data_IF_952518310755
#
_entry.id   IF_952518310755
#
_cell.length_a   1.000
_cell.length_b   1.000
_cell.length_c   1.000
_cell.angle_alpha   90.00
_cell.angle_beta   90.00
_cell.angle_gamma   90.00
#
_symmetry.space_group_name_H-M   'P 1'
#
loop_
_entity.id
_entity.type
_entity.pdbx_description
1 polymer ?
#
# COMPACT_ATOMS: atom_id res chain seq x y z
N UNK A 1 -8.99 22.98 20.88
CA UNK A 1 -9.58 22.50 19.28
C UNK A 1 -9.69 21.15 20.08
N UNK A 2 -11.23 20.84 19.60
CA UNK A 2 -11.76 19.59 19.72
C UNK A 2 -11.46 18.59 18.83
N UNK A 3 -10.95 17.73 19.46
CA UNK A 3 -10.46 16.55 18.31
C UNK A 3 -11.95 15.71 18.21
N UNK A 4 -12.72 15.52 17.05
CA UNK A 4 -14.00 14.56 16.99
C UNK A 4 -13.24 13.71 16.78
N UNK A 5 -12.94 12.84 17.69
CA UNK A 5 -12.75 10.95 17.53
C UNK A 5 -14.13 10.63 17.45
N UNK A 6 -14.74 10.44 16.13
CA UNK A 6 -15.60 9.31 15.85
C UNK A 6 -14.94 8.18 15.36
N UNK A 7 -15.93 7.17 15.67
CA UNK A 7 -15.23 6.05 14.89
C UNK A 7 -14.98 6.04 13.18
N UNK A 8 -13.33 5.65 12.77
CA UNK A 8 -13.31 5.57 11.13
C UNK A 8 -14.52 4.96 10.42
N UNK A 9 -15.30 5.75 9.45
CA UNK A 9 -16.46 4.59 8.76
C UNK A 9 -16.07 3.57 8.53
N UNK A 10 -16.55 2.88 8.54
CA UNK A 10 -16.51 1.26 8.15
C UNK A 10 -16.49 1.16 7.16
N UNK A 11 -15.31 0.51 6.69
CA UNK A 11 -15.00 0.41 5.13
C UNK A 11 -15.72 0.10 4.10
N UNK A 12 -17.12 -0.89 4.77
CA UNK A 12 -18.39 -1.18 3.56
C UNK A 12 -19.02 0.04 4.01
N UNK A 13 -19.40 0.68 4.42
CA UNK A 13 -20.17 1.74 4.61
C UNK A 13 -19.97 3.09 3.47
N UNK A 14 -18.53 3.17 3.03
CA UNK A 14 -17.91 4.36 2.76
C UNK A 14 -18.29 3.29 0.85
N UNK A 15 -18.13 1.89 1.00
CA UNK A 15 -18.59 1.22 -0.34
C UNK A 15 -20.07 1.26 -0.72
N UNK A 16 -20.59 1.24 0.00
CA UNK A 16 -21.84 1.61 -0.05
C UNK A 16 -22.70 3.04 -0.27
N UNK A 17 -22.22 3.47 0.49
CA UNK A 17 -22.10 5.22 0.15
C UNK A 17 -21.77 5.71 -1.65
N UNK A 18 -20.21 4.59 -1.78
CA UNK A 18 -20.05 4.86 -3.15
C UNK A 18 -20.82 4.92 -4.41
N UNK A 19 -21.44 3.50 -4.18
CA UNK A 19 -22.59 2.51 -5.16
C UNK A 19 -23.84 3.31 -5.12
N UNK A 20 -24.33 4.26 -3.89
CA UNK A 20 -25.39 5.13 -3.86
C UNK A 20 -25.57 5.98 -4.03
N UNK A 21 -24.15 7.20 -4.44
CA UNK A 21 -24.30 8.77 -4.59
C UNK A 21 -23.08 8.91 -5.81
N UNK A 22 -22.55 8.01 -6.37
CA UNK A 22 -21.59 8.31 -7.33
C UNK A 22 -20.69 7.83 -8.40
N UNK A 23 -21.32 6.36 -7.98
CA UNK A 23 -20.37 5.52 -9.06
C UNK A 23 -19.00 4.68 -8.48
N UNK A 24 -18.64 3.55 -9.25
CA UNK A 24 -17.59 2.75 -8.70
C UNK A 24 -16.08 3.78 -9.63
N UNK A 25 -16.70 4.28 -10.65
CA UNK A 25 -15.22 4.85 -11.22
C UNK A 25 -14.92 6.18 -10.39
N UNK A 26 -15.87 6.86 -9.95
CA UNK A 26 -15.83 8.46 -9.57
C UNK A 26 -14.99 7.78 -7.87
N UNK A 27 -15.36 6.86 -7.11
CA UNK A 27 -14.29 6.56 -6.14
C UNK A 27 -12.87 6.12 -6.69
N UNK A 28 -12.54 5.05 -7.93
CA UNK A 28 -11.36 4.48 -8.05
C UNK A 28 -11.00 6.29 -8.30
N UNK A 29 -11.05 7.10 -9.00
CA UNK A 29 -10.43 8.14 -9.44
C UNK A 29 -10.32 8.82 -8.12
N UNK A 30 -11.46 8.99 -7.07
CA UNK A 30 -10.64 9.46 -6.22
C UNK A 30 -9.59 9.26 -5.48
N UNK A 31 -9.83 7.60 -4.85
CA UNK A 31 -8.82 7.14 -4.13
C UNK A 31 -7.40 7.45 -5.09
N UNK A 32 -7.75 7.08 -5.95
CA UNK A 32 -6.34 7.17 -6.71
C UNK A 32 -5.38 8.66 -7.33
N UNK A 33 -6.36 10.12 -7.21
CA UNK A 33 -5.73 11.04 -7.36
C UNK A 33 -5.59 11.45 -5.94
N UNK A 34 -6.12 10.92 -4.97
CA UNK A 34 -5.31 11.37 -3.68
C UNK A 34 -4.34 10.36 -3.50
N UNK A 35 -3.54 8.90 -3.95
CA UNK A 35 -2.95 8.41 -3.67
C UNK A 35 -1.57 8.95 -4.38
N UNK A 36 -0.18 8.78 -3.53
CA UNK A 36 1.12 9.00 -3.69
C UNK A 36 1.96 7.91 -4.03
N UNK A 37 2.45 7.68 -4.82
CA UNK A 37 3.62 6.36 -5.33
C UNK A 37 4.97 7.86 -5.87
N UNK A 38 5.96 6.84 -5.12
CA UNK A 38 7.26 7.30 -5.27
C UNK A 38 7.63 7.35 -6.94
N UNK A 39 7.96 8.15 -7.38
CA UNK A 39 9.07 8.35 -8.56
C UNK A 39 9.68 7.04 -8.82
N UNK A 40 9.71 6.07 -10.12
CA UNK A 40 10.98 5.33 -10.13
C UNK A 40 12.61 5.57 -10.00
N UNK A 41 13.09 6.61 -9.59
CA UNK A 41 14.20 7.46 -9.54
C UNK A 41 14.77 6.99 -7.92
N UNK A 42 13.25 7.49 -6.94
CA UNK A 42 13.03 7.42 -5.79
C UNK A 42 12.75 6.19 -5.26
N UNK A 43 12.54 4.99 -6.09
CA UNK A 43 12.75 3.76 -5.50
C UNK A 43 14.00 3.08 -5.35
N UNK A 44 13.71 2.72 -4.08
CA UNK A 44 14.94 1.58 -3.21
C UNK A 44 14.58 0.39 -3.48
N UNK A 45 15.22 -0.66 -4.05
CA UNK A 45 14.76 -2.43 -4.82
C UNK A 45 14.66 -2.92 -3.19
N UNK A 46 16.00 -2.74 -2.71
CA UNK A 46 15.95 -3.71 -1.17
C UNK A 46 14.88 -3.09 0.12
N UNK A 47 14.54 -3.92 0.60
CA UNK A 47 13.91 -3.56 1.81
C UNK A 47 15.35 -3.09 3.10
N UNK A 48 14.93 -2.08 3.72
CA UNK A 48 15.90 -1.42 4.61
C UNK A 48 16.03 -1.90 5.85
N UNK A 49 14.88 -2.72 6.18
CA UNK A 49 15.00 -3.37 7.40
C UNK A 49 14.44 -4.87 7.15
N UNK A 50 14.95 -5.61 6.91
CA UNK A 50 15.14 -6.78 6.02
C UNK A 50 14.73 -7.86 7.39
N UNK A 51 15.20 -7.40 8.52
CA UNK A 51 14.49 -8.08 10.00
C UNK A 51 13.20 -7.69 10.62
N UNK A 52 12.72 -7.26 10.12
CA UNK A 52 11.29 -6.69 10.15
C UNK A 52 10.09 -7.02 8.91
N UNK A 53 9.26 -7.35 10.13
CA UNK A 53 8.07 -7.57 8.89
C UNK A 53 6.41 -7.03 10.01
N UNK A 54 5.50 -6.98 9.40
CA UNK A 54 4.33 -6.08 9.77
C UNK A 54 4.03 -7.43 10.56
N UNK A 55 3.38 -7.53 12.20
CA UNK A 55 2.40 -8.24 12.77
C UNK A 55 1.25 -9.06 12.19
N UNK A 56 1.10 -9.91 12.20
CA UNK A 56 -0.54 -10.37 11.62
C UNK A 56 -0.78 -11.62 12.32
N UNK A 57 -2.06 -11.74 13.08
CA UNK A 57 -2.52 -12.62 13.50
C UNK A 57 -2.73 -14.36 12.65
N UNK A 58 -3.06 -14.05 11.57
CA UNK A 58 -2.64 -15.11 10.76
C UNK A 58 -1.26 -15.73 10.34
N UNK A 59 -0.33 -14.46 10.50
CA UNK A 59 1.10 -15.65 9.79
C UNK A 59 1.37 -15.72 11.55
N UNK A 60 1.62 -15.11 12.42
CA UNK A 60 1.96 -14.82 14.05
C UNK A 60 0.90 -14.95 14.79
N UNK A 61 0.32 -15.94 15.07
CA UNK A 61 -0.58 -16.58 15.91
C UNK A 61 -0.22 -15.96 17.34
N UNK A 62 -0.61 -15.20 18.32
CA UNK A 62 -0.55 -15.20 19.73
C UNK A 62 0.86 -13.64 19.42
N UNK A 63 1.38 -13.80 18.57
CA UNK A 63 2.54 -12.68 18.48
C UNK A 63 2.11 -11.10 18.26
N UNK A 64 3.16 -10.63 19.06
CA UNK A 64 2.38 -9.18 19.18
C UNK A 64 3.81 -8.05 18.50
N UNK A 65 3.39 -6.95 18.34
CA UNK A 65 4.08 -5.74 18.04
C UNK A 65 5.59 -5.83 19.03
N UNK A 66 6.92 -5.64 18.76
CA UNK A 66 7.93 -5.92 19.30
C UNK A 66 8.79 -7.36 19.32
N UNK A 67 7.68 -7.84 19.41
CA UNK A 67 8.32 -9.37 19.63
C UNK A 67 9.21 -10.18 18.46
N UNK A 68 9.88 -11.17 18.78
CA UNK A 68 10.46 -11.87 17.51
C UNK A 68 10.13 -12.97 17.18
N UNK A 69 9.66 -13.62 16.08
CA UNK A 69 9.34 -14.80 15.70
C UNK A 69 10.10 -15.21 14.37
N UNK A 70 10.40 -16.78 14.90
CA UNK A 70 11.88 -17.18 13.40
C UNK A 70 10.88 -17.63 12.30
N UNK A 71 11.29 -17.42 11.18
CA UNK A 71 10.67 -17.27 9.68
C UNK A 71 11.67 -17.49 8.52
N UNK A 72 11.65 -19.31 8.62
CA UNK A 72 12.61 -19.76 7.35
C UNK A 72 13.95 -19.63 8.19
N UNK A 73 14.36 -19.75 8.83
CA UNK A 73 15.51 -20.07 9.92
C UNK A 73 15.88 -18.51 9.97
N UNK A 74 15.08 -17.03 9.73
CA UNK A 74 15.39 -15.73 9.98
C UNK A 74 14.48 -15.21 11.30
N UNK A 75 15.47 -14.70 11.88
CA UNK A 75 14.77 -13.73 13.22
C UNK A 75 14.35 -12.31 12.90
N UNK A 76 12.87 -12.09 13.26
CA UNK A 76 12.21 -11.12 12.48
C UNK A 76 11.73 -10.65 13.58
N UNK A 77 11.91 -9.35 13.47
CA UNK A 77 11.26 -8.14 15.16
C UNK A 77 9.78 -7.48 14.07
N UNK A 78 8.30 -8.14 15.16
CA UNK A 78 7.27 -7.53 14.54
C UNK A 78 6.67 -6.00 14.76
N UNK A 79 6.88 -5.29 13.69
CA UNK A 79 6.40 -4.45 13.65
C UNK A 79 4.95 -3.74 13.21
N UNK A 80 4.51 -2.38 14.05
CA UNK A 80 3.21 -1.83 13.80
C UNK A 80 2.86 -1.02 12.56
N UNK A 81 4.05 -0.89 11.36
CA UNK A 81 3.85 -0.32 10.44
C UNK A 81 5.02 0.58 10.52
N UNK A 82 5.36 0.90 11.23
CA UNK A 82 6.19 2.24 12.02
C UNK A 82 7.24 2.17 11.08
N UNK A 83 8.34 1.20 10.54
CA UNK A 83 9.84 1.08 9.85
C UNK A 83 9.07 0.96 8.47
N UNK A 84 7.78 0.74 7.80
CA UNK A 84 7.71 1.37 6.34
C UNK A 84 7.34 2.17 6.45
N UNK A 85 6.41 3.26 7.34
CA UNK A 85 6.55 4.94 7.59
C UNK A 85 7.61 5.62 7.21
N UNK A 86 8.76 4.88 8.39
CA UNK A 86 9.80 5.83 8.66
C UNK A 86 10.97 5.59 6.62
N UNK A 87 10.74 4.52 6.24
CA UNK A 87 11.21 3.97 5.46
C UNK A 87 10.71 5.07 3.60
N UNK A 88 9.54 5.17 3.88
CA UNK A 88 8.94 6.07 2.81
C UNK A 88 9.08 6.77 3.03
N UNK A 89 8.85 7.88 4.16
CA UNK A 89 9.13 9.18 4.82
C UNK A 89 10.60 10.08 4.31
N UNK A 90 11.50 9.02 4.41
CA UNK A 90 12.72 8.71 3.55
C UNK A 90 12.78 9.08 2.56
N UNK A 91 12.14 7.79 1.57
CA UNK A 91 12.43 7.94 0.26
C UNK A 91 11.72 9.50 -0.36
N UNK A 92 10.62 9.49 0.26
CA UNK A 92 9.80 10.54 -0.70
C UNK A 92 10.15 11.98 -0.13
N UNK A 93 11.04 12.08 1.17
CA UNK A 93 11.05 13.60 1.60
C UNK A 93 9.53 14.47 2.09
N UNK A 94 8.38 13.46 1.69
CA UNK A 94 7.43 13.89 1.71
C UNK A 94 6.96 14.00 3.85
N UNK A 95 6.26 15.35 4.11
CA UNK A 95 5.61 15.45 4.99
C UNK A 95 4.19 14.53 5.22
N UNK A 96 3.78 13.66 5.67
CA UNK A 96 2.58 13.52 5.92
C UNK A 96 1.89 14.22 6.06
N UNK A 97 0.24 14.26 5.34
CA UNK A 97 -0.88 14.91 5.65
C UNK A 97 -1.35 14.68 6.93
N UNK A 98 -1.76 15.43 7.59
CA UNK A 98 -2.74 15.12 8.73
C UNK A 98 -3.73 13.89 9.20
N UNK A 99 -4.27 13.24 9.98
CA UNK A 99 -5.23 12.73 10.43
C UNK A 99 -6.11 11.92 8.82
N UNK A 100 -6.17 10.73 8.76
CA UNK A 100 -6.75 9.98 8.04
C UNK A 100 -6.19 9.85 6.43
N UNK A 101 -4.54 9.67 6.38
CA UNK A 101 -4.01 9.22 5.40
C UNK A 101 -2.54 8.02 6.42
N UNK A 102 -2.04 6.97 4.90
CA UNK A 102 -1.09 6.53 6.03
C UNK A 102 -0.24 5.22 5.19
N UNK A 103 1.00 4.99 4.83
CA UNK A 103 1.50 4.00 4.08
C UNK A 103 0.65 3.13 4.41
N UNK A 104 1.05 1.87 2.96
CA UNK A 104 0.15 1.22 2.44
C UNK A 104 1.12 -0.01 2.11
N UNK A 105 1.05 -1.09 2.21
CA UNK A 105 1.42 -2.41 1.45
C UNK A 105 0.62 -2.66 -0.06
N UNK A 106 1.08 -2.04 -0.95
CA UNK A 106 0.67 -2.22 -2.46
C UNK A 106 0.59 -3.86 -2.70
N UNK A 107 1.06 -5.19 -2.58
CA UNK A 107 0.72 -6.52 -2.90
C UNK A 107 0.64 -7.50 -1.47
N UNK A 108 0.23 -6.74 -0.37
CA UNK A 108 -0.28 -7.56 0.61
C UNK A 108 0.74 -8.25 1.30
N UNK A 109 1.74 -8.35 0.79
CA UNK A 109 3.48 -8.72 1.94
C UNK A 109 3.56 -8.15 2.65
N UNK A 110 3.03 -7.41 3.52
CA UNK A 110 3.67 -6.50 4.66
C UNK A 110 4.39 -7.60 5.36
N UNK A 111 3.37 -8.76 6.00
CA UNK A 111 4.77 -9.68 6.44
C UNK A 111 5.82 -10.50 6.24
N UNK A 112 5.71 -10.29 5.09
CA UNK A 112 7.58 -10.56 4.16
C UNK A 112 8.22 -9.95 4.34
N UNK A 113 9.53 -10.00 5.10
CA UNK A 113 10.56 -9.53 5.20
C UNK A 113 11.38 -8.89 4.31
N UNK A 114 11.48 -8.98 3.06
CA UNK A 114 12.27 -9.06 1.88
C UNK A 114 11.16 -7.71 1.44
N UNK A 115 9.77 -7.54 1.49
CA UNK A 115 8.67 -6.95 0.71
C UNK A 115 8.33 -5.49 1.67
N UNK A 116 8.68 -5.94 3.49
CA UNK A 116 7.30 -5.16 4.06
C UNK A 116 8.05 -3.76 4.00
N UNK A 117 9.57 -3.27 3.78
CA UNK A 117 9.95 -2.05 3.85
C UNK A 117 10.35 -1.78 2.34
N UNK A 118 10.24 -2.43 1.48
CA UNK A 118 10.48 -2.17 0.12
C UNK A 118 10.19 -1.07 -0.50
N UNK A 119 10.79 -0.12 -1.03
CA UNK A 119 9.55 1.05 -1.27
C UNK A 119 8.76 1.33 -2.41
N UNK A 120 9.03 0.16 -3.57
CA UNK A 120 8.02 -0.09 -4.43
C UNK A 120 6.67 -1.33 -3.94
N UNK A 121 6.86 -1.57 -2.93
CA UNK A 121 5.50 -2.18 -2.43
C UNK A 121 4.45 -1.09 -1.42
N UNK A 122 5.34 0.06 -1.83
CA UNK A 122 4.94 1.13 -0.75
C UNK A 122 4.06 2.15 -1.29
N UNK A 123 2.73 2.76 -1.02
CA UNK A 123 1.91 3.77 -1.29
C UNK A 123 1.83 4.51 -0.19
N UNK A 124 1.53 6.03 -0.26
CA UNK A 124 0.78 6.80 0.65
C UNK A 124 -0.83 6.97 0.15
N UNK A 125 -1.44 6.80 1.03
CA UNK A 125 -3.28 6.95 0.24
C UNK A 125 -3.84 7.11 1.65
N UNK A 126 -4.98 7.39 1.42
CA UNK A 126 -6.11 7.72 2.41
C UNK A 126 -6.49 6.07 3.10
N UNK A 127 -6.81 6.33 4.52
CA UNK A 127 -7.10 5.16 5.04
C UNK A 127 -8.31 4.35 4.37
N UNK A 128 -9.36 5.28 4.21
CA UNK A 128 -10.70 4.11 3.75
C UNK A 128 -10.07 3.50 2.02
N UNK A 129 -9.07 4.33 1.26
CA UNK A 129 -8.78 3.77 -0.01
C UNK A 129 -8.12 2.64 0.38
N UNK A 130 -7.27 2.45 1.21
CA UNK A 130 -6.14 1.63 2.12
C UNK A 130 -6.19 0.50 2.41
N UNK A 131 -7.36 0.22 2.66
CA UNK A 131 -7.17 -1.39 3.80
C UNK A 131 -6.95 -2.61 2.82
N UNK A 132 -5.43 -2.74 2.62
CA UNK A 132 -4.70 -3.62 1.90
C UNK A 132 -4.20 -4.66 2.39
N UNK A 133 -4.89 -5.17 3.41
CA UNK A 133 -4.48 -6.45 4.29
C UNK A 133 -4.88 -7.43 4.20
N UNK A 134 -4.52 -8.57 3.94
CA UNK A 134 -4.34 -10.17 4.32
C UNK A 134 -5.58 -10.16 3.89
N UNK A 135 -6.35 -10.68 2.44
CA UNK A 135 -7.15 -11.04 1.72
C UNK A 135 -8.40 -10.34 1.69
N UNK A 136 -8.64 -8.92 1.46
CA UNK A 136 -9.72 -8.41 1.26
C UNK A 136 -9.69 -7.01 1.48
N UNK A 137 -10.03 -6.03 0.61
CA UNK A 137 -9.77 -4.98 0.18
C UNK A 137 -11.07 -4.78 -0.18
N UNK A 138 -12.32 -3.96 0.51
CA UNK A 138 -13.19 -4.11 0.60
C UNK A 138 -13.87 -3.32 -0.96
N UNK A 139 -12.99 -3.36 -1.92
CA UNK A 139 -13.21 -2.51 -2.94
C UNK A 139 -11.95 -3.83 -3.63
N UNK A 140 -12.18 -4.55 -4.99
CA UNK A 140 -11.43 -5.54 -5.49
C UNK A 140 -11.10 -5.14 -6.41
N UNK A 141 -11.74 -4.10 -7.28
CA UNK A 141 -11.53 -3.00 -8.30
C UNK A 141 -9.77 -1.99 -7.78
N UNK A 142 -10.28 -1.59 -6.96
CA UNK A 142 -9.45 -0.73 -6.41
C UNK A 142 -7.69 -0.97 -6.54
N UNK A 143 -8.01 -2.17 -5.55
CA UNK A 143 -6.63 -3.11 -5.33
C UNK A 143 -5.92 -3.55 -6.47
N UNK A 144 -6.72 -3.97 -7.57
CA UNK A 144 -6.37 -4.31 -8.86
C UNK A 144 -5.69 -3.43 -9.52
N UNK A 145 -6.28 -1.66 -9.52
CA UNK A 145 -6.11 -0.35 -10.24
C UNK A 145 -4.32 -0.19 -9.05
N UNK A 146 -4.78 -0.19 -8.15
CA UNK A 146 -3.22 0.62 -7.55
C UNK A 146 -1.95 -0.71 -7.86
N UNK A 147 -2.40 -1.74 -7.90
CA UNK A 147 -1.81 -2.94 -8.62
C UNK A 147 -0.90 -2.87 -9.70
N UNK A 148 -2.08 -3.09 -10.54
CA UNK A 148 -2.02 -2.03 -12.03
C UNK A 148 -0.67 -1.00 -11.53
N UNK A 149 -0.85 -0.16 -11.41
CA UNK A 149 -0.54 1.19 -11.31
C UNK A 149 0.94 1.53 -10.96
N UNK A 150 1.23 0.53 -9.59
CA UNK A 150 2.84 -0.28 -9.05
C UNK A 150 2.97 -0.88 -10.27
N UNK A 151 2.59 -1.91 -11.06
CA UNK A 151 3.19 -2.82 -12.03
C UNK A 151 3.68 -2.25 -12.79
N UNK A 152 3.10 -1.33 -13.55
CA UNK A 152 3.61 -0.19 -14.94
C UNK A 152 4.35 1.06 -14.62
N UNK A 153 4.46 1.42 -13.28
CA UNK A 153 5.68 2.14 -12.58
C UNK A 153 6.37 1.68 -12.66
N UNK A 154 6.63 0.40 -11.67
CA UNK A 154 7.95 -0.25 -11.52
C UNK A 154 8.40 -1.50 -11.56
N UNK A 155 7.68 -2.09 -12.97
CA UNK A 155 8.51 -3.31 -13.09
C UNK A 155 7.97 -3.49 -14.62
N UNK A 156 7.16 -2.47 -15.43
CA UNK A 156 7.39 -2.19 -17.13
C UNK A 156 8.12 -1.02 -17.95
N UNK A 157 7.65 0.44 -17.05
CA UNK A 157 7.75 1.26 -17.88
C UNK A 157 8.81 1.81 -16.89
N UNK A 158 9.03 2.07 -15.71
CA UNK A 158 10.39 2.18 -15.12
C UNK A 158 11.19 0.99 -14.20
N UNK A 159 11.59 -0.31 -15.04
CA UNK A 159 12.05 -1.29 -14.35
C UNK A 159 13.30 -0.75 -13.55
N UNK A 160 12.56 -1.35 -12.02
CA UNK A 160 13.79 -1.04 -11.31
C UNK A 160 14.97 -2.00 -11.71
N UNK A 161 15.99 -1.08 -11.81
CA UNK A 161 17.49 -1.91 -12.39
C UNK A 161 18.30 -2.69 -11.85
N UNK A 162 17.91 -2.85 -10.46
CA UNK A 162 18.42 -3.95 -9.47
C UNK A 162 17.32 -4.55 -8.60
N UNK A 163 16.54 -4.68 -9.07
CA UNK A 163 15.34 -6.14 -8.52
C UNK A 163 15.05 -7.26 -9.53
N UNK A 164 15.37 -7.95 -9.17
CA UNK A 164 14.80 -8.98 -9.53
C UNK A 164 13.53 -9.28 -9.50
N UNK A 165 12.04 -8.98 -10.03
CA UNK A 165 10.70 -8.76 -9.40
C UNK A 165 10.34 -10.38 -8.68
N UNK A 166 10.16 -10.42 -7.55
CA UNK A 166 9.21 -11.13 -6.97
C UNK A 166 8.36 -11.83 -7.32
N UNK A 167 8.61 -13.54 -7.43
CA UNK A 167 7.48 -14.30 -8.22
C UNK A 167 6.43 -14.02 -7.41
N UNK A 168 5.55 -12.96 -6.94
CA UNK A 168 4.10 -13.04 -6.36
C UNK A 168 3.58 -12.15 -6.48
N UNK A 169 4.41 -11.16 -7.55
CA UNK A 169 4.36 -9.72 -8.42
C UNK A 169 3.46 -10.12 -9.81
N UNK A 170 2.41 -10.07 -9.79
CA UNK A 170 2.04 -10.35 -10.98
C UNK A 170 1.59 -9.28 -11.85
N UNK A 171 1.37 -9.12 -13.23
CA UNK A 171 0.86 -8.11 -13.70
C UNK A 171 -0.76 -8.67 -13.82
N UNK A 172 -1.68 -7.46 -12.95
CA UNK A 172 -3.12 -7.46 -12.92
C UNK A 172 -3.36 -7.75 -14.12
N UNK A 173 -2.96 -7.35 -15.41
CA UNK A 173 -3.51 -7.34 -16.56
C UNK A 173 -4.77 -6.51 -16.90
N UNK A 174 -4.71 -5.29 -15.91
CA UNK A 174 -6.01 -4.31 -16.75
C UNK A 174 -5.57 -2.93 -17.70
N UNK A 175 -5.99 -2.57 -18.35
CA UNK A 175 -5.97 -1.78 -19.04
C UNK A 175 -6.67 -0.54 -17.85
N UNK A 176 -5.60 0.02 -17.42
CA UNK A 176 -6.09 1.51 -16.90
C UNK A 176 -7.00 2.58 -17.51
N UNK A 177 -6.58 3.23 -18.57
CA UNK A 177 -7.58 3.37 -19.53
C UNK A 177 -9.12 2.97 -19.46
N UNK A 178 -9.30 1.89 -19.09
CA UNK A 178 -10.56 1.02 -19.21
C UNK A 178 -11.33 0.82 -17.64
N UNK A 179 -10.12 1.38 -16.95
CA UNK A 179 -10.54 1.81 -15.30
C UNK A 179 -10.62 3.00 -14.67
N UNK A 180 -10.26 3.69 -15.50
CA UNK A 180 -10.08 5.12 -14.67
C UNK A 180 -10.11 6.18 -15.90
N UNK A 181 -11.24 7.06 -15.93
CA UNK A 181 -11.59 8.52 -16.28
C UNK A 181 -9.66 9.16 -16.84
N UNK A 182 -9.87 9.34 -18.15
CA UNK A 182 -8.80 10.05 -18.83
C UNK A 182 -7.62 11.38 -18.33
N UNK A 183 -9.49 11.95 -17.18
CA UNK A 183 -8.61 13.27 -16.56
C UNK A 183 -8.05 12.49 -15.14
N UNK A 184 -7.76 10.89 -14.94
CA UNK A 184 -7.15 11.19 -13.64
C UNK A 184 -5.73 11.17 -13.16
N UNK A 185 -5.69 11.89 -12.02
CA UNK A 185 -4.18 12.38 -11.81
C UNK A 185 -3.39 10.84 -10.96
N UNK A 186 -2.19 10.36 -11.93
CA UNK A 186 -1.36 9.44 -10.78
C UNK A 186 -0.54 10.58 -10.00
N UNK A 187 -0.41 10.55 -8.86
CA UNK A 187 0.25 11.71 -7.97
C UNK A 187 1.95 10.60 -8.20
N UNK A 188 2.78 10.79 -8.42
CA UNK A 188 4.53 10.68 -8.27
C UNK A 188 5.10 11.59 -7.25
N UNK A 189 5.71 11.27 -6.33
CA UNK A 189 6.62 11.98 -5.36
C UNK A 189 8.15 11.29 -5.06
#
# INVERSE_FOLDING_TARGET
MKFLKGPHPAPNAIAQMAKQFGGETELLRAAISASFFLSPEKVKAECRYPNHARSSRALYPGKGFGETVEVDGVSLILDSNHKAQATWREASGFFFRASGYGVRHIWGYASDAKAYTATWNLCYMPFWAGMMTEDQHPFELLAKVVRQVSFDLYFREGPITNLQRPAFIQDPGLKLSDALPADTVINLI
#
